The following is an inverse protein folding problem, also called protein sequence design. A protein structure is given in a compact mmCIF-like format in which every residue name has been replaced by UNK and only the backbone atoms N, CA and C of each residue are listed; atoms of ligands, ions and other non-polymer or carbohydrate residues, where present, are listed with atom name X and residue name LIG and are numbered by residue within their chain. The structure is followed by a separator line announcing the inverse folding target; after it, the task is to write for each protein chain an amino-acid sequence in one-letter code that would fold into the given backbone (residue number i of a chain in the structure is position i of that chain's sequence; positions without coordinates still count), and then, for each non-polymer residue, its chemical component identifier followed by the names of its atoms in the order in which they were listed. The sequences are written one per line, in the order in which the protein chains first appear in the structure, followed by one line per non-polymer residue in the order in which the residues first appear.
data_IF_481349756019
#
_entry.id   IF_481349756019
#
_cell.length_a   1.000
_cell.length_b   1.000
_cell.length_c   1.000
_cell.angle_alpha   90.00
_cell.angle_beta   90.00
_cell.angle_gamma   90.00
#
_symmetry.space_group_name_H-M   'P 1'
#
loop_
_entity.id
_entity.type
_entity.pdbx_description
1 polymer ?
#
# COMPACT_ATOMS: atom_id res chain seq x y z
N UNK A 1 20.54 49.38 -14.82
CA UNK A 1 19.99 48.66 -15.85
C UNK A 1 19.71 49.31 -16.87
N UNK A 2 19.61 48.80 -18.07
CA UNK A 2 18.93 48.83 -18.80
C UNK A 2 17.85 48.55 -19.55
N UNK A 3 16.69 49.58 -19.57
CA UNK A 3 14.91 49.14 -19.27
C UNK A 3 14.87 48.03 -20.94
N UNK A 4 16.10 47.12 -21.43
CA UNK A 4 15.88 45.97 -21.96
C UNK A 4 16.02 44.69 -21.09
N UNK A 5 16.75 45.10 -19.94
CA UNK A 5 17.40 43.85 -18.97
C UNK A 5 15.81 43.89 -18.20
N UNK A 6 15.18 44.91 -17.58
CA UNK A 6 13.78 44.70 -16.88
C UNK A 6 13.45 44.26 -17.64
N UNK A 7 12.65 44.71 -19.09
CA UNK A 7 11.69 44.05 -19.92
C UNK A 7 11.47 42.11 -19.98
N UNK A 8 13.14 41.68 -20.13
CA UNK A 8 13.55 40.22 -20.65
C UNK A 8 13.27 39.73 -19.40
N UNK A 9 13.33 40.45 -18.24
CA UNK A 9 12.93 40.10 -16.92
C UNK A 9 11.32 39.64 -16.80
N UNK A 10 10.62 40.56 -17.23
CA UNK A 10 9.17 40.63 -17.02
C UNK A 10 8.66 39.44 -17.85
N UNK A 11 9.12 39.03 -18.94
CA UNK A 11 8.43 38.65 -20.48
C UNK A 11 8.88 36.91 -19.40
N UNK A 12 10.11 36.56 -19.08
CA UNK A 12 10.67 35.53 -18.57
C UNK A 12 9.39 34.87 -17.51
N UNK A 13 9.60 36.23 -16.48
CA UNK A 13 8.25 36.16 -15.31
C UNK A 13 7.02 35.46 -15.70
N UNK A 14 6.60 36.29 -16.45
CA UNK A 14 5.30 36.12 -17.06
C UNK A 14 5.00 34.75 -17.81
N UNK A 15 6.27 34.52 -18.85
CA UNK A 15 5.97 32.84 -19.54
C UNK A 15 6.28 31.82 -18.35
N UNK A 16 7.14 31.98 -16.99
CA UNK A 16 6.75 31.53 -16.23
C UNK A 16 5.91 30.68 -14.91
N UNK A 17 5.08 32.19 -15.11
CA UNK A 17 3.79 31.87 -14.33
C UNK A 17 2.73 31.13 -15.23
N UNK A 18 2.39 31.55 -16.50
CA UNK A 18 1.63 30.52 -17.48
C UNK A 18 1.73 28.77 -17.53
N UNK A 19 3.53 28.94 -17.59
CA UNK A 19 3.83 27.40 -17.50
C UNK A 19 3.71 26.93 -15.90
N UNK A 20 3.59 27.33 -15.01
CA UNK A 20 3.14 26.78 -14.22
C UNK A 20 1.77 26.21 -13.53
N UNK A 21 0.91 27.69 -14.25
CA UNK A 21 -0.65 27.29 -14.18
C UNK A 21 -1.06 26.29 -15.39
N UNK A 22 -0.33 26.00 -16.42
CA UNK A 22 -0.71 24.60 -17.16
C UNK A 22 -0.26 23.65 -16.80
N UNK A 23 1.23 23.53 -16.06
CA UNK A 23 1.23 22.29 -15.59
C UNK A 23 0.47 21.97 -14.45
N UNK A 24 0.23 22.62 -13.48
CA UNK A 24 -1.02 22.67 -12.89
C UNK A 24 -2.21 22.08 -13.15
N UNK A 25 -3.21 22.67 -14.64
CA UNK A 25 -3.63 21.79 -14.74
C UNK A 25 -4.26 21.34 -15.36
N UNK A 26 -2.73 20.48 -15.77
CA UNK A 26 -2.28 19.04 -16.68
C UNK A 26 -2.09 18.33 -15.91
N UNK A 27 -1.64 18.28 -14.64
CA UNK A 27 -1.82 17.45 -13.30
C UNK A 27 -3.08 17.29 -12.95
N UNK A 28 -4.22 18.81 -12.70
CA UNK A 28 -5.37 17.48 -12.52
C UNK A 28 -6.12 17.53 -13.54
N UNK A 29 -6.10 17.34 -14.62
CA UNK A 29 -6.99 17.05 -15.81
C UNK A 29 -6.20 15.27 -15.84
N UNK A 30 -5.13 15.21 -15.36
CA UNK A 30 -4.65 13.51 -15.88
C UNK A 30 -5.73 12.77 -14.45
N UNK A 31 -6.54 13.30 -13.78
CA UNK A 31 -6.92 12.80 -12.66
C UNK A 31 -8.63 12.22 -13.07
N UNK A 32 -8.79 12.50 -14.52
CA UNK A 32 -10.35 11.79 -14.65
C UNK A 32 -11.43 12.75 -14.21
N UNK A 33 -11.81 14.05 -14.11
CA UNK A 33 -13.09 14.51 -13.77
C UNK A 33 -13.86 15.13 -15.12
N UNK A 34 -14.49 14.61 -15.64
CA UNK A 34 -15.53 15.16 -17.04
C UNK A 34 -16.14 16.56 -17.23
N UNK A 35 -16.60 17.11 -15.64
CA UNK A 35 -17.25 18.14 -15.19
C UNK A 35 -16.26 19.48 -15.44
N UNK A 36 -14.94 19.26 -15.86
CA UNK A 36 -14.25 20.34 -14.83
C UNK A 36 -13.83 21.46 -16.18
N UNK A 37 -13.89 20.47 -17.47
CA UNK A 37 -13.33 20.85 -18.31
C UNK A 37 -13.73 22.37 -19.05
N UNK A 38 -14.92 22.79 -18.89
CA UNK A 38 -15.95 24.32 -19.51
C UNK A 38 -15.49 25.89 -18.39
N UNK A 39 -14.90 24.99 -17.21
CA UNK A 39 -14.60 26.07 -16.37
C UNK A 39 -13.08 26.50 -16.45
N UNK A 40 -12.24 25.30 -16.61
CA UNK A 40 -10.77 25.92 -16.66
C UNK A 40 -10.53 26.62 -18.17
N UNK A 41 -11.09 26.27 -18.97
CA UNK A 41 -10.96 26.88 -20.31
C UNK A 41 -11.21 28.34 -20.14
N UNK A 42 -12.11 28.49 -19.56
CA UNK A 42 -12.84 30.05 -19.12
C UNK A 42 -11.80 30.97 -18.44
N UNK A 43 -11.21 30.42 -17.15
CA UNK A 43 -10.45 30.54 -16.81
C UNK A 43 -8.83 31.11 -17.32
N UNK A 44 -8.58 29.83 -18.10
CA UNK A 44 -7.14 29.81 -18.62
C UNK A 44 -7.43 31.48 -20.11
N UNK A 45 -8.28 31.46 -20.73
CA UNK A 45 -8.81 32.95 -21.29
C UNK A 45 -8.78 33.87 -20.71
N UNK A 46 -9.12 34.22 -20.02
CA UNK A 46 -9.41 35.23 -18.40
C UNK A 46 -8.20 35.62 -17.98
N UNK A 47 -7.08 34.26 -17.52
CA UNK A 47 -5.81 35.00 -17.52
C UNK A 47 -4.65 35.65 -18.69
N UNK A 48 -4.78 34.77 -19.72
CA UNK A 48 -4.67 35.50 -21.16
C UNK A 48 -5.05 36.57 -21.26
N UNK A 49 -6.24 36.91 -21.69
CA UNK A 49 -6.61 38.37 -21.85
C UNK A 49 -5.92 39.33 -20.90
N UNK A 50 -6.17 39.06 -19.54
CA UNK A 50 -5.49 40.03 -18.42
C UNK A 50 -3.83 40.31 -18.62
N UNK A 51 -3.24 39.35 -18.93
CA UNK A 51 -1.86 39.35 -19.41
C UNK A 51 -1.60 40.18 -20.46
N UNK A 52 -2.64 40.24 -21.41
CA UNK A 52 -2.32 40.59 -22.74
C UNK A 52 -2.94 42.15 -22.63
N UNK A 53 -3.59 42.64 -21.59
CA UNK A 53 -3.96 43.73 -21.35
C UNK A 53 -2.75 44.63 -19.93
N UNK A 54 -2.47 44.03 -19.60
CA UNK A 54 -1.38 44.66 -18.90
C UNK A 54 0.43 44.78 -19.26
N UNK A 55 -0.07 43.76 -20.85
CA UNK A 55 1.20 44.32 -21.46
C UNK A 55 0.85 45.69 -22.63
N UNK A 56 -0.26 45.84 -22.68
CA UNK A 56 -0.82 47.21 -23.77
C UNK A 56 -0.35 48.84 -22.83
N UNK A 57 -0.86 48.14 -21.42
CA UNK A 57 -0.95 49.25 -20.68
C UNK A 57 0.61 49.41 -20.50
N UNK A 58 1.28 48.22 -19.74
CA UNK A 58 2.87 49.00 -19.48
C UNK A 58 3.28 49.34 -21.13
N UNK A 59 3.26 49.26 -22.16
CA UNK A 59 3.49 49.90 -23.42
C UNK A 59 2.94 51.18 -23.47
N UNK A 60 2.26 51.45 -22.72
CA UNK A 60 1.36 52.89 -23.19
C UNK A 60 1.65 53.84 -22.01
N UNK A 61 2.77 53.55 -20.73
CA UNK A 61 2.57 53.98 -19.39
C UNK A 61 4.20 54.84 -19.37
N UNK A 62 4.97 56.13 -19.62
CA UNK A 62 6.31 56.17 -19.55
C UNK A 62 6.61 56.58 -17.82
N UNK A 63 5.70 56.43 -17.15
CA UNK A 63 6.08 56.69 -15.66
C UNK A 63 5.67 56.64 -13.98
N UNK A 64 4.38 56.10 -14.58
CA UNK A 64 3.42 55.58 -13.22
C UNK A 64 3.18 54.47 -13.60
N UNK A 65 3.57 53.45 -14.89
CA UNK A 65 2.60 52.51 -15.54
C UNK A 65 3.37 50.90 -14.93
N UNK A 66 4.56 50.51 -14.13
CA UNK A 66 4.95 49.83 -13.86
C UNK A 66 4.52 49.33 -12.72
N UNK A 67 4.26 50.39 -11.63
CA UNK A 67 3.49 50.04 -10.22
C UNK A 67 2.06 49.57 -10.89
N UNK A 68 1.21 50.18 -11.63
CA UNK A 68 -0.43 50.25 -11.86
C UNK A 68 -0.31 48.30 -12.91
N UNK A 69 1.17 48.46 -13.62
CA UNK A 69 0.89 47.09 -14.21
C UNK A 69 1.49 46.19 -13.59
N UNK A 70 1.87 45.97 -12.31
CA UNK A 70 2.39 45.26 -11.65
C UNK A 70 0.75 45.03 -10.54
N UNK A 71 0.15 45.94 -10.40
CA UNK A 71 -1.18 45.47 -9.32
C UNK A 71 -2.41 45.04 -10.29
N UNK A 72 -2.06 45.61 -11.71
CA UNK A 72 -3.32 44.88 -12.52
C UNK A 72 -2.94 43.49 -12.98
N UNK A 73 -1.43 43.27 -13.00
CA UNK A 73 -0.88 41.70 -13.25
C UNK A 73 -1.27 40.67 -11.95
N UNK A 74 -1.29 40.99 -10.86
CA UNK A 74 -1.66 40.32 -9.24
C UNK A 74 -3.07 40.11 -9.37
N UNK A 75 -3.80 41.20 -9.42
CA UNK A 75 -5.46 41.11 -9.55
C UNK A 75 -6.00 39.97 -9.63
N UNK A 76 -5.82 39.38 -11.48
CA UNK A 76 -5.89 38.11 -11.65
C UNK A 76 -5.95 36.91 -10.68
N UNK A 77 -4.89 37.03 -10.08
CA UNK A 77 -3.89 35.79 -9.35
C UNK A 77 -4.85 35.54 -8.31
N UNK A 78 -5.29 36.70 -7.52
CA UNK A 78 -6.63 36.77 -6.43
C UNK A 78 -7.37 36.40 -6.92
N UNK A 79 -8.20 36.92 -7.26
CA UNK A 79 -9.63 37.00 -8.06
C UNK A 79 -9.50 34.94 -8.46
N UNK A 80 -8.55 34.44 -9.02
CA UNK A 80 -8.22 32.64 -9.25
C UNK A 80 -8.73 32.35 -7.67
N UNK A 81 -7.49 32.66 -7.28
CA UNK A 81 -7.47 32.06 -5.81
C UNK A 81 -9.06 32.37 -5.22
N UNK A 82 -9.24 33.16 -5.03
CA UNK A 82 -10.79 33.41 -4.07
C UNK A 82 -12.08 32.61 -5.03
N UNK A 83 -12.06 32.70 -6.01
CA UNK A 83 -12.76 31.97 -6.76
C UNK A 83 -12.55 29.97 -7.06
N UNK A 84 -11.43 29.81 -6.74
CA UNK A 84 -10.92 28.73 -6.15
C UNK A 84 -11.17 27.94 -4.49
N UNK A 85 -11.27 28.94 -4.00
CA UNK A 85 -11.52 28.86 -2.91
C UNK A 85 -13.42 28.68 -2.27
N UNK A 86 -14.00 29.56 -3.12
CA UNK A 86 -15.40 29.41 -3.10
C UNK A 86 -16.17 28.80 -3.93
N UNK A 87 -15.20 27.95 -5.10
CA UNK A 87 -15.82 26.81 -5.62
C UNK A 87 -15.92 25.05 -4.53
N UNK A 88 -14.24 25.46 -4.00
CA UNK A 88 -14.04 24.27 -3.01
C UNK A 88 -14.91 24.25 -1.86
N UNK A 89 -15.45 25.11 -1.21
CA UNK A 89 -16.67 25.69 -0.38
C UNK A 89 -18.01 25.63 -0.91
N UNK A 90 -18.48 25.76 -2.25
CA UNK A 90 -19.90 25.23 -2.26
C UNK A 90 -19.94 24.45 -3.06
N UNK A 91 -19.02 23.76 -3.55
CA UNK A 91 -18.86 22.06 -4.10
C UNK A 91 -19.57 21.17 -2.90
N UNK A 92 -19.64 21.00 -1.82
CA UNK A 92 -20.41 20.31 -0.65
C UNK A 92 -21.87 20.64 -0.61
N UNK A 93 -22.40 20.44 -1.47
CA UNK A 93 -24.25 20.31 -1.09
C UNK A 93 -23.92 19.54 0.21
N UNK A 94 -24.37 20.33 1.25
CA UNK A 94 -24.46 19.36 2.44
C UNK A 94 -25.86 18.34 2.32
N UNK A 95 -25.22 17.27 1.62
CA UNK A 95 -26.35 15.90 1.67
C UNK A 95 -26.76 16.13 3.12
N UNK A 96 -28.41 16.01 2.42
CA UNK A 96 -29.32 15.77 4.06
C UNK A 96 -28.28 15.19 4.73
N UNK A 97 -28.71 15.01 6.36
CA UNK A 97 -27.79 14.34 7.13
C UNK A 97 -28.92 12.39 6.57
N UNK A 98 -29.61 12.00 6.43
CA UNK A 98 -30.20 11.00 5.67
C UNK A 98 -29.62 10.51 4.38
N UNK A 99 -29.66 11.41 3.59
CA UNK A 99 -28.47 11.47 2.21
C UNK A 99 -26.89 10.78 2.82
N UNK A 100 -26.13 11.57 4.02
CA UNK A 100 -25.48 10.89 4.40
C UNK A 100 -24.70 9.32 5.31
N UNK A 101 -25.91 9.58 5.99
CA UNK A 101 -26.62 7.97 6.62
C UNK A 101 -26.93 6.66 5.55
N UNK A 102 -27.46 7.25 4.62
CA UNK A 102 -27.86 6.40 3.54
C UNK A 102 -26.28 5.93 2.48
N UNK A 103 -25.66 6.98 2.46
CA UNK A 103 -24.21 6.65 1.56
C UNK A 103 -23.33 6.14 3.01
N UNK A 104 -23.35 6.29 4.02
CA UNK A 104 -22.61 5.23 4.80
C UNK A 104 -22.98 3.53 5.26
N UNK A 105 -24.34 3.07 5.48
CA UNK A 105 -25.06 2.12 5.14
C UNK A 105 -24.22 1.74 3.90
N UNK A 106 -24.79 1.97 2.80
CA UNK A 106 -24.19 1.47 1.43
C UNK A 106 -22.79 1.26 1.05
N UNK A 107 -21.75 2.09 1.94
CA UNK A 107 -20.56 1.65 1.94
C UNK A 107 -19.76 0.70 2.89
N UNK A 108 -20.19 0.19 3.65
CA UNK A 108 -20.23 -0.36 5.07
C UNK A 108 -21.05 -2.22 3.88
N UNK A 109 -22.11 -2.15 3.15
CA UNK A 109 -22.32 -2.76 2.79
C UNK A 109 -21.94 -3.25 1.91
N UNK A 110 -20.80 -2.28 1.04
CA UNK A 110 -19.92 -2.88 0.16
C UNK A 110 -18.48 -3.22 0.63
N UNK A 111 -17.81 -3.01 1.57
CA UNK A 111 -16.95 -3.51 2.39
C UNK A 111 -17.37 -4.95 2.93
N UNK A 112 -18.36 -4.77 3.80
CA UNK A 112 -18.53 -6.45 3.80
C UNK A 112 -18.88 -7.37 2.86
N UNK A 113 -19.33 -6.89 1.17
CA UNK A 113 -19.93 -7.58 0.65
C UNK A 113 -18.03 -8.19 -0.25
N UNK A 114 -17.39 -7.17 -0.48
CA UNK A 114 -15.35 -7.50 -0.27
C UNK A 114 -15.02 -8.77 0.39
N UNK A 115 -15.18 -8.01 1.82
CA UNK A 115 -14.60 -9.36 2.69
C UNK A 115 -15.40 -10.91 2.54
N UNK A 116 -16.61 -10.93 2.29
CA UNK A 116 -17.05 -12.25 1.85
C UNK A 116 -16.77 -12.91 0.59
N UNK A 117 -16.71 -12.00 -0.44
CA UNK A 117 -15.70 -12.31 -2.01
C UNK A 117 -14.12 -12.92 -1.49
N UNK A 118 -13.83 -12.12 -0.54
CA UNK A 118 -12.12 -12.46 -0.32
C UNK A 118 -12.45 -14.06 0.43
N UNK A 119 -12.78 -13.67 1.30
CA UNK A 119 -12.90 -15.27 1.78
C UNK A 119 -13.48 -16.30 1.05
N UNK A 120 -14.50 -16.11 0.90
CA UNK A 120 -14.93 -17.42 -0.44
C UNK A 120 -13.95 -17.90 -1.58
N UNK A 121 -13.01 -17.14 -2.20
CA UNK A 121 -12.00 -16.84 -2.44
C UNK A 121 -10.76 -17.55 -2.26
N UNK A 122 -11.08 -17.26 -0.80
CA UNK A 122 -9.50 -18.54 -0.11
C UNK A 122 -10.29 -19.53 0.30
N UNK A 123 -11.10 -19.84 0.51
CA UNK A 123 -12.06 -21.38 0.88
C UNK A 123 -11.78 -21.70 -0.80
N UNK A 124 -12.45 -21.76 -1.89
CA UNK A 124 -12.49 -22.18 -2.81
C UNK A 124 -10.94 -22.60 -3.44
N UNK A 125 -9.46 -21.71 -3.34
CA UNK A 125 -8.26 -22.08 -3.57
C UNK A 125 -8.30 -23.07 -2.53
N UNK A 126 -8.11 -23.21 -1.27
CA UNK A 126 -7.82 -24.25 -0.15
C UNK A 126 -8.56 -25.51 -0.84
N UNK A 127 -9.70 -25.55 -1.20
CA UNK A 127 -10.46 -26.94 -1.59
C UNK A 127 -9.48 -27.36 -2.97
N UNK A 128 -9.39 -26.33 -4.01
CA UNK A 128 -8.60 -26.55 -4.91
C UNK A 128 -7.23 -27.45 -4.80
N UNK A 129 -6.51 -26.81 -3.92
CA UNK A 129 -5.00 -26.97 -3.23
C UNK A 129 -5.38 -28.76 -3.07
N UNK A 130 -6.72 -28.79 -2.10
CA UNK A 130 -7.11 -30.50 -1.41
C UNK A 130 -7.14 -31.37 -2.61
N UNK A 131 -7.94 -30.64 -3.15
CA UNK A 131 -8.18 -31.54 -4.67
C UNK A 131 -7.01 -32.42 -5.34
N UNK A 132 -5.70 -31.31 -5.79
CA UNK A 132 -4.83 -31.48 -6.36
C UNK A 132 -3.54 -32.42 -5.49
N UNK A 133 -3.94 -32.42 -4.12
CA UNK A 133 -2.87 -32.87 -3.52
C UNK A 133 -3.58 -33.94 -2.57
N UNK A 134 -4.62 -34.73 -3.29
CA UNK A 134 -5.48 -36.10 -2.43
C UNK A 134 -4.45 -36.66 -1.77
N UNK A 135 -4.31 -36.41 -0.31
CA UNK A 135 -3.92 -37.49 0.95
C UNK A 135 -5.08 -38.34 1.37
N UNK A 136 -4.33 -39.66 1.33
CA UNK A 136 -4.90 -41.13 0.98
C UNK A 136 -5.02 -41.42 2.58
N UNK A 137 -4.26 -40.76 3.74
CA UNK A 137 -4.14 -41.20 4.86
C UNK A 137 -5.75 -40.53 5.79
N UNK A 138 -5.97 -41.72 6.37
CA UNK A 138 -7.34 -41.71 7.25
C UNK A 138 -7.20 -40.39 8.10
N UNK A 139 -8.49 -39.48 8.17
CA UNK A 139 -8.97 -38.62 9.04
C UNK A 139 -8.09 -37.96 9.97
N UNK A 140 -7.17 -37.58 9.46
CA UNK A 140 -6.21 -36.55 10.09
C UNK A 140 -6.25 -34.64 9.26
N UNK A 141 -7.23 -34.24 9.56
CA UNK A 141 -7.82 -32.84 9.46
C UNK A 141 -7.33 -32.01 10.08
N UNK A 142 -6.90 -32.54 11.40
CA UNK A 142 -5.98 -32.12 12.67
C UNK A 142 -4.56 -32.60 12.58
N UNK A 143 -3.64 -31.84 12.04
CA UNK A 143 -1.96 -31.58 12.24
C UNK A 143 -1.70 -32.42 13.28
N UNK A 144 -1.00 -32.96 13.56
CA UNK A 144 0.23 -33.48 15.12
C UNK A 144 0.62 -32.67 15.59
N UNK A 145 0.62 -32.28 16.58
CA UNK A 145 1.32 -31.52 17.46
C UNK A 145 2.66 -31.84 17.76
N UNK A 146 2.81 -33.39 17.32
CA UNK A 146 4.47 -34.38 17.70
C UNK A 146 4.68 -35.53 17.06
N UNK A 147 5.14 -35.64 16.34
CA UNK A 147 5.58 -37.18 15.82
C UNK A 147 6.75 -37.60 16.15
N UNK A 148 6.80 -39.13 15.62
CA UNK A 148 8.28 -39.98 16.36
C UNK A 148 9.62 -39.10 15.11
N UNK A 149 9.26 -38.81 14.01
CA UNK A 149 10.25 -38.14 13.46
C UNK A 149 9.45 -36.78 12.92
N UNK A 150 10.13 -35.65 13.22
CA UNK A 150 10.15 -34.47 13.08
C UNK A 150 10.19 -33.68 11.56
N UNK A 151 9.70 -32.88 11.13
CA UNK A 151 10.62 -32.61 9.76
C UNK A 151 11.89 -31.68 9.87
N UNK A 152 12.28 -32.06 8.60
CA UNK A 152 14.07 -31.95 8.57
C UNK A 152 14.31 -30.68 7.15
N UNK A 153 15.16 -29.64 7.17
CA UNK A 153 15.83 -28.84 6.72
C UNK A 153 16.62 -29.61 5.18
N UNK A 154 17.83 -30.17 5.80
CA UNK A 154 18.90 -30.81 5.32
C UNK A 154 18.42 -32.46 5.18
N UNK A 155 17.79 -33.20 5.41
CA UNK A 155 17.71 -34.59 4.87
C UNK A 155 18.71 -35.17 6.03
N UNK A 156 18.91 -34.57 7.07
CA UNK A 156 19.67 -35.13 7.97
C UNK A 156 18.96 -35.24 9.27
N UNK A 157 18.46 -37.10 9.81
CA UNK A 157 17.70 -36.62 10.47
C UNK A 157 17.43 -36.51 11.79
N UNK A 158 18.47 -35.48 12.25
CA UNK A 158 18.45 -34.68 13.61
C UNK A 158 17.17 -33.51 13.71
N UNK A 159 16.66 -33.40 12.83
CA UNK A 159 15.13 -32.77 13.66
C UNK A 159 14.31 -33.57 14.53
N UNK A 160 14.92 -33.00 15.57
CA UNK A 160 14.31 -33.61 16.94
C UNK A 160 13.22 -32.44 17.45
N UNK A 161 12.18 -32.78 17.58
CA UNK A 161 11.16 -31.35 18.36
C UNK A 161 11.72 -31.47 19.78
N UNK A 162 12.45 -32.01 20.44
CA UNK A 162 13.58 -31.63 21.32
C UNK A 162 14.34 -31.26 21.18
N UNK A 163 14.83 -30.97 19.90
CA UNK A 163 16.60 -30.38 19.90
C UNK A 163 16.08 -28.37 19.42
N UNK A 164 16.69 -27.92 20.35
CA UNK A 164 16.58 -26.14 20.11
C UNK A 164 17.48 -25.90 19.24
N UNK A 165 18.34 -26.85 18.68
CA UNK A 165 19.13 -26.56 17.38
C UNK A 165 18.44 -26.56 16.28
N UNK A 166 17.60 -27.42 15.56
CA UNK A 166 16.90 -27.51 14.50
C UNK A 166 15.49 -26.35 14.83
N UNK A 167 15.14 -26.03 15.55
CA UNK A 167 14.20 -25.17 15.83
C UNK A 167 14.69 -23.83 15.70
N UNK A 168 16.30 -23.09 15.98
CA UNK A 168 17.32 -22.05 15.84
C UNK A 168 17.38 -21.99 14.37
N UNK A 169 18.12 -23.06 13.73
CA UNK A 169 18.50 -23.25 12.58
C UNK A 169 17.36 -22.67 11.38
N UNK A 170 16.13 -23.29 12.23
CA UNK A 170 14.69 -22.81 10.71
C UNK A 170 13.74 -21.12 11.23
N UNK A 171 14.61 -20.78 12.35
CA UNK A 171 14.29 -19.30 12.77
C UNK A 171 15.35 -18.38 12.09
N UNK A 172 16.32 -19.01 12.61
CA UNK A 172 17.40 -17.91 11.12
C UNK A 172 17.01 -17.99 10.13
N UNK A 173 16.88 -19.27 9.33
CA UNK A 173 16.53 -19.36 7.88
C UNK A 173 15.40 -18.48 7.47
N UNK A 174 13.80 -18.42 8.35
CA UNK A 174 13.02 -17.91 7.98
C UNK A 174 13.29 -16.09 8.62
N UNK A 175 13.95 -16.06 9.50
CA UNK A 175 15.10 -14.52 9.66
C UNK A 175 15.69 -13.86 8.39
N UNK A 176 16.42 -14.70 8.17
CA UNK A 176 17.24 -14.12 6.70
C UNK A 176 16.40 -14.00 5.41
N UNK A 177 15.57 -14.66 5.59
CA UNK A 177 14.28 -14.89 4.21
C UNK A 177 13.46 -13.82 4.22
N UNK A 178 13.01 -12.98 5.24
CA UNK A 178 12.14 -12.20 5.91
C UNK A 178 12.66 -10.50 5.72
N UNK A 179 14.19 -10.47 6.00
CA UNK A 179 14.85 -9.79 6.28
C UNK A 179 14.40 -8.48 4.86
N UNK A 180 15.03 -9.44 3.86
CA UNK A 180 15.49 -8.27 2.48
C UNK A 180 13.96 -7.34 2.30
N UNK A 181 12.70 -7.83 2.70
CA UNK A 181 11.14 -7.36 3.04
C UNK A 181 11.51 -6.66 3.73
N UNK A 182 11.58 -6.25 5.15
CA UNK A 182 11.11 -5.11 6.05
C UNK A 182 11.77 -3.94 5.70
N UNK A 183 10.76 -3.11 6.31
CA UNK A 183 11.42 -1.74 6.03
C UNK A 183 12.35 -1.13 7.61
N UNK A 184 13.40 -0.54 7.39
CA UNK A 184 14.47 -0.62 8.49
C UNK A 184 13.85 0.58 9.66
N UNK A 185 12.76 1.14 9.04
CA UNK A 185 12.28 2.56 10.06
C UNK A 185 11.17 2.28 10.45
N UNK A 186 10.15 0.84 10.32
CA UNK A 186 9.04 0.65 11.18
C UNK A 186 9.42 -0.12 12.25
N UNK A 187 9.15 0.46 13.41
CA UNK A 187 9.00 -0.18 14.62
C UNK A 187 8.23 -1.70 14.83
N UNK A 188 9.34 -2.84 14.89
CA UNK A 188 9.05 -4.16 14.90
C UNK A 188 9.34 -4.50 16.36
N UNK A 189 8.58 -5.91 16.86
CA UNK A 189 9.17 -6.59 17.86
C UNK A 189 10.22 -7.24 17.49
N UNK A 190 11.30 -8.01 18.53
CA UNK A 190 12.77 -8.93 18.50
C UNK A 190 12.30 -9.79 18.03
N UNK A 191 11.19 -10.65 17.89
CA UNK A 191 10.88 -11.73 17.58
C UNK A 191 9.11 -11.78 16.97
N UNK A 192 9.12 -12.70 15.89
CA UNK A 192 7.79 -12.79 15.47
C UNK A 192 6.82 -14.40 15.64
N UNK A 193 6.44 -14.46 16.55
CA UNK A 193 5.81 -16.50 16.41
C UNK A 193 5.63 -16.72 15.35
N UNK A 194 5.69 -17.64 14.44
CA UNK A 194 4.95 -17.97 13.49
C UNK A 194 4.68 -19.82 13.77
N UNK A 195 3.28 -19.44 13.06
CA UNK A 195 2.94 -21.11 13.09
C UNK A 195 2.66 -21.78 11.85
N UNK A 196 3.36 -22.79 11.09
CA UNK A 196 3.07 -23.52 10.32
C UNK A 196 2.70 -24.90 10.10
N UNK A 197 1.56 -26.09 9.15
CA UNK A 197 2.31 -26.88 9.17
C UNK A 197 3.11 -27.73 7.51
N UNK A 198 4.05 -28.29 8.16
CA UNK A 198 4.80 -29.14 7.38
C UNK A 198 3.86 -30.48 6.64
N UNK A 199 3.25 -30.70 5.93
CA UNK A 199 3.00 -31.77 5.07
C UNK A 199 3.52 -33.17 5.10
N UNK A 200 3.05 -34.07 4.81
CA UNK A 200 3.41 -35.92 4.35
C UNK A 200 4.73 -35.64 3.39
N UNK A 201 4.16 -34.59 2.22
CA UNK A 201 5.09 -34.35 1.00
C UNK A 201 6.57 -33.41 1.44
N UNK A 202 6.43 -32.82 2.55
CA UNK A 202 7.29 -31.76 2.83
C UNK A 202 7.25 -30.28 2.63
N UNK A 203 6.23 -29.94 2.04
CA UNK A 203 5.25 -28.59 1.68
C UNK A 203 4.97 -27.92 2.78
N UNK A 204 5.18 -26.93 3.53
CA UNK A 204 4.64 -26.12 4.10
C UNK A 204 3.33 -25.22 3.56
N UNK A 205 2.01 -25.16 4.41
CA UNK A 205 1.25 -25.16 4.42
C UNK A 205 1.00 -24.06 5.84
N UNK A 206 -0.68 -23.69 5.79
CA UNK A 206 -1.75 -22.75 6.79
C UNK A 206 -0.57 -21.80 7.56
N UNK A 207 0.49 -21.02 7.11
CA UNK A 207 1.35 -19.92 7.66
C UNK A 207 0.54 -19.14 8.15
N UNK A 208 0.68 -19.10 9.96
CA UNK A 208 -0.20 -18.23 10.45
C UNK A 208 1.33 -17.63 11.86
N UNK A 209 0.33 -16.16 12.22
CA UNK A 209 1.23 -15.34 13.12
C UNK A 209 0.51 -15.91 14.22
N UNK A 210 1.71 -16.46 15.24
CA UNK A 210 0.90 -16.64 16.84
C UNK A 210 1.13 -15.82 18.11
N UNK A 211 0.02 -15.23 18.48
CA UNK A 211 -0.20 -14.76 19.50
C UNK A 211 -0.87 -15.24 20.69
N UNK A 212 0.00 -15.72 21.04
CA UNK A 212 -0.22 -16.76 22.52
C UNK A 212 -1.22 -18.26 22.12
N UNK A 213 -2.37 -18.65 22.52
CA UNK A 213 -3.00 -19.88 22.17
C UNK A 213 -3.88 -19.30 20.96
N UNK A 214 -4.63 -18.50 20.66
CA UNK A 214 -5.06 -17.84 19.81
C UNK A 214 -4.49 -17.70 18.24
N UNK A 215 -4.75 -18.36 17.26
CA UNK A 215 -4.08 -17.99 15.84
C UNK A 215 -4.85 -17.03 15.46
N UNK A 216 -3.56 -15.63 14.81
CA UNK A 216 -4.23 -14.72 13.93
C UNK A 216 -4.05 -15.08 12.86
N UNK A 217 -5.37 -14.85 11.74
CA UNK A 217 -5.56 -15.17 10.88
C UNK A 217 -4.97 -13.84 9.62
N UNK A 218 -4.14 -13.88 9.33
CA UNK A 218 -3.36 -12.39 8.14
C UNK A 218 -2.04 -12.09 8.81
N UNK A 219 -1.15 -11.14 7.86
CA UNK A 219 -0.81 -9.79 8.66
C UNK A 219 -1.21 -8.74 9.09
N UNK A 220 -1.08 -8.63 10.23
CA UNK A 220 -1.14 -6.91 10.63
C UNK A 220 0.03 -6.16 10.30
N UNK A 221 1.10 -6.36 10.46
CA UNK A 221 2.45 -5.06 10.28
C UNK A 221 2.91 -6.04 8.87
N UNK A 222 3.69 -4.68 8.36
CA UNK A 222 4.93 -4.98 7.19
C UNK A 222 5.57 -6.77 7.49
N UNK A 223 5.96 -6.06 8.57
CA UNK A 223 7.71 -7.29 9.01
C UNK A 223 6.88 -8.66 9.08
N UNK A 224 5.15 -9.11 10.00
CA UNK A 224 4.45 -10.20 10.21
C UNK A 224 4.41 -10.68 8.32
N UNK A 225 3.97 -9.76 7.49
CA UNK A 225 3.64 -9.92 5.82
C UNK A 225 4.79 -10.83 5.19
N UNK A 226 6.21 -10.48 5.55
CA UNK A 226 7.47 -10.90 5.34
C UNK A 226 7.88 -12.29 5.94
N UNK A 227 7.43 -12.30 7.48
CA UNK A 227 7.66 -13.72 8.00
C UNK A 227 6.49 -14.50 7.03
N UNK A 228 5.63 -14.47 7.12
CA UNK A 228 4.55 -15.22 6.64
C UNK A 228 5.10 -15.47 5.17
N UNK A 229 5.31 -14.75 4.58
CA UNK A 229 6.49 -14.85 2.85
C UNK A 229 7.23 -15.87 3.21
N UNK A 230 8.09 -16.00 4.20
CA UNK A 230 9.15 -16.31 4.32
C UNK A 230 9.35 -17.71 4.75
N UNK A 231 7.99 -18.14 5.32
CA UNK A 231 7.31 -19.02 6.22
C UNK A 231 6.77 -19.97 4.39
N UNK A 232 6.17 -19.49 3.81
CA UNK A 232 5.11 -19.84 2.47
C UNK A 232 6.25 -20.43 1.25
N UNK A 233 7.74 -19.65 1.47
CA UNK A 233 8.74 -19.84 0.53
C UNK A 233 9.84 -20.69 1.00
N UNK A 234 9.84 -21.59 2.30
CA UNK A 234 10.45 -22.60 2.50
C UNK A 234 10.55 -23.45 1.10
N UNK A 235 11.81 -23.96 1.27
CA UNK A 235 12.14 -25.24 0.96
C UNK A 235 11.34 -26.21 1.21
N UNK A 236 11.10 -27.35 0.28
CA UNK A 236 10.59 -28.49 0.95
C UNK A 236 11.39 -29.14 2.54
N UNK A 237 10.70 -29.56 3.11
CA UNK A 237 11.41 -30.11 4.19
C UNK A 237 11.30 -31.38 4.12
N UNK A 238 11.69 -32.78 5.07
CA UNK A 238 11.23 -34.20 5.02
C UNK A 238 10.19 -34.30 5.47
N UNK A 239 9.22 -34.72 5.45
CA UNK A 239 7.77 -34.83 6.69
C UNK A 239 8.37 -35.31 7.47
N UNK A 240 7.53 -35.12 8.82
CA UNK A 240 7.33 -35.72 9.74
C UNK A 240 6.67 -37.33 9.84
N UNK A 241 6.99 -38.18 10.61
CA UNK A 241 6.64 -39.98 10.32
C UNK A 241 6.45 -40.01 11.64
N UNK A 242 5.02 -41.04 11.49
CA UNK A 242 4.51 -41.97 12.81
C UNK A 242 4.32 -43.36 12.07
N UNK A 243 4.77 -44.35 12.99
CA UNK A 243 4.55 -45.62 12.73
C UNK A 243 5.78 -45.52 11.02
N UNK A 244 6.71 -44.76 10.79
CA UNK A 244 7.15 -44.79 9.57
C UNK A 244 6.14 -44.15 8.38
N UNK A 245 4.71 -44.23 8.58
CA UNK A 245 4.01 -43.16 7.89
C UNK A 245 4.40 -41.65 7.76
N UNK A 246 4.43 -40.72 6.35
CA UNK A 246 4.47 -39.67 6.85
C UNK A 246 3.23 -38.48 7.13
N UNK A 247 3.21 -37.94 7.55
CA UNK A 247 2.14 -37.18 8.34
C UNK A 247 2.35 -35.95 8.80
N UNK A 248 1.21 -34.67 8.33
CA UNK A 248 1.11 -33.54 8.83
C UNK A 248 1.87 -32.89 9.87
N UNK A 249 2.82 -32.58 10.09
CA UNK A 249 2.99 -31.79 11.44
C UNK A 249 3.25 -30.19 11.48
N UNK A 250 2.43 -29.60 12.85
CA UNK A 250 2.49 -28.43 13.02
C UNK A 250 3.75 -27.92 13.73
N UNK A 251 4.22 -27.14 13.48
CA UNK A 251 5.39 -26.43 14.01
C UNK A 251 5.18 -24.72 14.24
N UNK A 252 5.54 -24.17 15.74
CA UNK A 252 5.77 -22.92 15.84
C UNK A 252 7.03 -22.49 15.76
N UNK A 253 7.65 -21.45 15.68
CA UNK A 253 8.95 -20.73 15.38
C UNK A 253 8.72 -19.30 16.27
N UNK A 254 9.35 -18.88 17.23
CA UNK A 254 9.81 -17.75 17.16
C UNK A 254 11.12 -16.95 16.26
N UNK A 255 10.54 -16.38 15.29
CA UNK A 255 12.07 -15.58 14.25
C UNK A 255 12.34 -14.42 14.58
N UNK A 256 13.46 -14.77 15.04
CA UNK A 256 14.02 -13.51 15.47
C UNK A 256 14.22 -12.31 14.40
N UNK A 257 14.12 -10.68 14.54
CA UNK A 257 14.23 -9.84 13.33
C UNK A 257 15.25 -8.83 14.00
N UNK A 258 16.05 -8.26 13.13
CA UNK A 258 16.93 -7.34 12.74
C UNK A 258 15.99 -5.91 14.02
N UNK A 259 17.05 -5.95 14.91
CA UNK A 259 16.28 -4.42 15.40
C UNK A 259 16.35 -3.21 14.24
N UNK A 260 15.27 -2.45 14.44
CA UNK A 260 15.13 -1.20 13.50
C UNK A 260 16.44 -0.29 14.02
N UNK A 261 17.61 0.49 13.52
CA UNK A 261 18.05 1.15 13.55
C UNK A 261 17.43 2.61 13.21
#
# INVERSE_FOLDING_TARGET
MSSLVLFLLCLLGSGAVVVAVIGIEFTHFSKSNNGWQAGSYQLLALSLFLGCCGLVAGCLSRSLGHVLAILLGLAPVELLAFLFYQVENHGTSVASPAAQEAALVQEEARVEARRAALTRAQLAQQAAIARTHPYTGRDSTQPYEAAEQMPSLTGSPEFAPTSRASYRALAHLLSRNATPHLDPTEPRPDTIPVGFTVGPYGGTFHAQIQYGEIPELGAHTRAEAAVLRAAAALPRLHPGRINGQPVPVRIVVAVPLPVAR
#
